data_IF_942450173161
#
_entry.id   IF_942450173161
#
_cell.length_a   1.000
_cell.length_b   1.000
_cell.length_c   1.000
_cell.angle_alpha   90.00
_cell.angle_beta   90.00
_cell.angle_gamma   90.00
#
_symmetry.space_group_name_H-M   'P 1'
#
loop_
_entity.id
_entity.type
_entity.pdbx_description
1 polymer ?
#
# COMPACT_ATOMS: atom_id res chain seq x y z
N UNK A 1 -56.17 -65.24 32.71
CA UNK A 1 -54.70 -64.48 33.58
C UNK A 1 -53.93 -63.70 32.58
N UNK A 2 -54.49 -62.81 33.03
CA UNK A 2 -53.88 -61.73 31.93
C UNK A 2 -52.31 -60.65 32.66
N UNK A 3 -51.72 -60.65 31.73
CA UNK A 3 -50.82 -59.85 32.07
C UNK A 3 -50.47 -58.77 31.26
N UNK A 4 -50.66 -57.55 31.93
CA UNK A 4 -50.62 -55.96 30.84
C UNK A 4 -49.11 -55.71 30.99
N UNK A 5 -48.54 -55.37 29.92
CA UNK A 5 -47.01 -55.03 29.62
C UNK A 5 -47.60 -53.44 29.44
N UNK A 6 -46.85 -52.46 30.66
CA UNK A 6 -46.89 -51.31 30.08
C UNK A 6 -45.39 -50.66 29.17
N UNK A 7 -46.55 -49.95 28.00
CA UNK A 7 -45.42 -49.42 27.27
C UNK A 7 -44.99 -47.93 27.74
N UNK A 8 -43.84 -47.33 28.06
CA UNK A 8 -43.24 -46.41 28.39
C UNK A 8 -43.46 -45.29 27.13
N UNK A 9 -43.39 -44.25 26.72
CA UNK A 9 -43.13 -43.81 25.44
C UNK A 9 -42.09 -42.63 26.14
N UNK A 10 -40.86 -42.64 25.19
CA UNK A 10 -40.04 -41.71 26.09
C UNK A 10 -40.26 -39.93 25.02
N UNK A 11 -40.02 -39.53 25.03
CA UNK A 11 -40.81 -38.08 24.28
C UNK A 11 -39.16 -37.82 24.21
N UNK A 12 -38.30 -37.62 23.01
CA UNK A 12 -36.69 -37.06 23.09
C UNK A 12 -37.39 -35.84 22.67
N UNK A 13 -37.13 -34.93 23.42
CA UNK A 13 -37.24 -33.04 23.29
C UNK A 13 -35.71 -32.76 21.79
N UNK A 14 -35.87 -32.69 20.80
CA UNK A 14 -34.86 -32.28 20.38
C UNK A 14 -34.87 -30.93 20.16
N UNK A 15 -34.25 -30.26 20.87
CA UNK A 15 -33.83 -29.08 21.03
C UNK A 15 -32.53 -28.14 19.60
N UNK A 16 -33.26 -28.01 18.80
CA UNK A 16 -32.67 -27.48 17.70
C UNK A 16 -32.26 -25.96 17.78
N UNK A 17 -31.12 -25.90 18.51
CA UNK A 17 -30.35 -24.39 18.52
C UNK A 17 -30.07 -23.84 17.52
N UNK A 18 -30.97 -23.65 16.68
CA UNK A 18 -30.45 -21.86 15.59
C UNK A 18 -29.41 -21.42 16.32
N UNK A 19 -28.49 -22.00 15.59
CA UNK A 19 -27.00 -20.88 15.74
C UNK A 19 -27.25 -19.84 14.78
N UNK A 20 -27.88 -18.75 15.24
CA UNK A 20 -27.54 -17.23 14.63
C UNK A 20 -26.03 -17.20 14.09
N UNK A 21 -25.72 -17.28 12.90
CA UNK A 21 -24.27 -16.75 12.37
C UNK A 21 -25.04 -15.49 12.10
N UNK A 22 -24.20 -14.40 13.01
CA UNK A 22 -23.84 -13.25 13.41
C UNK A 22 -22.98 -13.09 11.67
N UNK A 23 -23.52 -12.80 10.70
CA UNK A 23 -23.01 -12.28 9.79
C UNK A 23 -22.57 -11.04 10.04
N UNK A 24 -21.72 -10.36 10.79
CA UNK A 24 -21.37 -8.97 10.87
C UNK A 24 -20.59 -8.82 9.30
N UNK A 25 -22.08 -8.19 8.48
CA UNK A 25 -21.66 -7.54 7.38
C UNK A 25 -20.88 -5.87 7.76
N UNK A 26 -19.20 -6.21 7.83
CA UNK A 26 -18.48 -5.14 8.04
C UNK A 26 -18.94 -4.17 6.95
N UNK A 27 -19.31 -2.60 7.87
CA UNK A 27 -19.53 -2.02 6.70
C UNK A 27 -18.63 -1.20 6.14
N UNK A 28 -18.67 -1.04 4.55
CA UNK A 28 -17.71 -0.70 3.93
C UNK A 28 -17.24 0.83 4.49
N UNK A 29 -16.10 0.72 4.79
CA UNK A 29 -15.64 1.97 5.36
C UNK A 29 -16.07 3.50 4.15
N UNK A 30 -17.07 4.52 4.27
CA UNK A 30 -17.33 5.26 3.40
C UNK A 30 -16.15 6.48 3.50
N UNK A 31 -15.17 6.52 2.40
CA UNK A 31 -14.22 7.44 2.63
C UNK A 31 -14.78 8.69 2.20
N UNK A 32 -13.70 9.72 2.39
CA UNK A 32 -14.35 11.35 2.33
C UNK A 32 -12.96 11.98 1.35
N UNK A 33 -13.25 12.91 0.48
CA UNK A 33 -12.35 13.77 0.07
C UNK A 33 -11.67 14.52 1.09
N UNK A 34 -10.13 14.69 1.17
CA UNK A 34 -9.96 15.69 2.08
C UNK A 34 -8.86 16.49 1.21
N UNK A 35 -8.80 18.08 1.83
CA UNK A 35 -7.74 18.73 1.45
C UNK A 35 -6.53 18.62 2.55
N UNK A 36 -5.62 18.65 2.26
CA UNK A 36 -4.55 19.09 3.00
C UNK A 36 -3.16 19.90 2.11
N UNK A 37 -2.74 21.16 3.40
CA UNK A 37 -1.97 22.01 2.83
C UNK A 37 -0.50 21.40 2.95
N UNK A 38 0.45 22.57 2.40
CA UNK A 38 1.68 22.02 2.39
C UNK A 38 2.01 23.76 3.18
N UNK A 39 3.45 23.37 4.32
CA UNK A 39 4.01 24.20 4.87
C UNK A 39 4.98 25.16 3.80
N UNK A 40 5.12 25.00 2.26
CA UNK A 40 6.11 25.96 1.51
C UNK A 40 6.17 26.96 1.36
N UNK A 41 6.32 27.82 0.10
CA UNK A 41 6.15 28.76 0.24
C UNK A 41 5.50 29.14 -1.28
N UNK A 42 4.93 28.04 -1.85
CA UNK A 42 3.78 28.38 -2.67
C UNK A 42 3.10 27.07 -2.62
N UNK A 43 1.97 27.27 -1.99
CA UNK A 43 1.17 26.17 -1.33
C UNK A 43 0.06 25.96 -2.34
N UNK A 44 -0.13 25.12 -3.36
CA UNK A 44 -1.00 23.89 -4.13
C UNK A 44 -1.35 23.29 -3.28
N UNK A 45 -2.76 23.44 -2.53
CA UNK A 45 -3.27 22.28 -1.77
C UNK A 45 -3.39 21.19 -2.85
N UNK A 46 -2.97 19.92 -1.64
CA UNK A 46 -3.00 18.49 -2.07
C UNK A 46 -4.44 18.25 -1.91
N UNK A 47 -5.13 17.45 -2.46
CA UNK A 47 -6.52 16.87 -2.29
C UNK A 47 -5.86 15.11 -1.67
N UNK A 48 -6.95 14.44 -1.52
CA UNK A 48 -7.14 12.60 -1.19
C UNK A 48 -8.15 12.11 -0.64
N UNK A 49 -8.52 11.21 -0.81
CA UNK A 49 -9.29 10.52 -0.42
C UNK A 49 -9.14 9.55 0.55
N UNK A 50 -9.74 9.65 2.11
CA UNK A 50 -9.46 9.62 3.58
C UNK A 50 -10.78 8.32 3.63
N UNK A 51 -9.95 6.80 3.68
CA UNK A 51 -10.82 6.29 4.39
C UNK A 51 -10.52 6.20 6.06
N UNK A 52 -11.62 5.97 6.89
CA UNK A 52 -11.46 5.14 8.35
C UNK A 52 -12.11 4.05 8.67
N UNK A 53 -11.44 2.64 9.25
CA UNK A 53 -11.76 1.35 9.19
C UNK A 53 -12.67 2.00 10.50
N UNK A 54 -14.04 1.20 11.00
CA UNK A 54 -15.07 1.05 12.30
C UNK A 54 -14.42 0.33 13.08
N UNK A 55 -14.16 1.24 14.14
CA UNK A 55 -13.20 0.54 15.34
C UNK A 55 -12.86 2.14 15.99
N UNK A 56 -12.53 1.64 17.51
CA UNK A 56 -11.82 2.31 18.00
C UNK A 56 -10.42 2.65 17.86
N UNK A 57 -10.30 3.88 17.32
CA UNK A 57 -8.37 4.39 17.28
C UNK A 57 -8.17 4.49 18.35
N UNK A 58 -6.54 5.17 18.54
CA UNK A 58 -6.25 5.55 16.83
C UNK A 58 -5.62 4.18 16.13
N UNK A 59 -5.91 4.29 14.97
CA UNK A 59 -5.60 3.41 13.90
C UNK A 59 -3.68 3.40 13.08
N UNK A 60 -3.56 2.48 13.02
CA UNK A 60 -2.22 2.51 11.98
C UNK A 60 -2.97 2.61 10.27
N UNK A 61 -1.85 3.75 9.95
CA UNK A 61 -2.42 4.53 8.11
C UNK A 61 -1.27 3.97 7.38
N UNK A 62 -1.63 4.04 6.16
CA UNK A 62 -1.41 4.36 5.09
C UNK A 62 -1.70 5.09 4.17
N UNK A 63 -0.45 6.23 3.56
CA UNK A 63 -0.48 6.99 2.46
C UNK A 63 0.04 6.08 1.29
N UNK A 64 -1.16 6.20 0.54
CA UNK A 64 -1.46 5.38 -1.09
C UNK A 64 -1.27 6.50 -2.27
N UNK A 65 -0.23 6.19 -3.11
CA UNK A 65 0.72 7.01 -4.11
C UNK A 65 0.41 6.33 -5.48
N UNK A 66 -0.35 7.33 -6.14
CA UNK A 66 -0.73 7.18 -7.22
C UNK A 66 0.49 6.41 -8.80
N UNK A 67 0.39 6.15 -9.83
CA UNK A 67 1.26 5.62 -10.90
C UNK A 67 1.49 7.26 -11.85
N UNK A 68 1.93 7.61 -13.01
CA UNK A 68 1.86 8.39 -13.69
C UNK A 68 0.90 8.56 -14.45
N UNK A 69 -0.13 7.87 -14.38
CA UNK A 69 -1.55 7.94 -14.92
C UNK A 69 -2.68 8.63 -14.65
N UNK A 70 -2.01 9.24 -13.27
CA UNK A 70 -3.14 9.89 -11.76
C UNK A 70 -4.26 9.34 -11.70
N UNK A 71 -4.54 7.76 -11.94
CA UNK A 71 -5.63 7.17 -11.72
C UNK A 71 -5.76 6.99 -10.03
N UNK A 72 -5.71 8.05 -9.07
CA UNK A 72 -5.93 7.91 -7.95
C UNK A 72 -7.20 7.19 -7.41
N UNK A 73 -8.28 7.34 -7.72
CA UNK A 73 -9.64 6.99 -7.79
C UNK A 73 -9.91 5.42 -8.47
N UNK A 74 -8.88 5.22 -8.99
CA UNK A 74 -9.06 3.38 -8.95
C UNK A 74 -7.65 3.06 -7.78
N UNK A 75 -6.84 3.31 -7.82
CA UNK A 75 -6.11 3.09 -6.60
C UNK A 75 -6.96 2.99 -5.63
N UNK A 76 -7.49 3.80 -5.10
CA UNK A 76 -8.25 3.72 -3.82
C UNK A 76 -9.59 2.56 -3.79
N UNK A 77 -10.24 2.88 -4.73
CA UNK A 77 -11.08 2.02 -5.11
C UNK A 77 -10.53 0.35 -4.61
N UNK A 78 -9.42 0.38 -5.68
CA UNK A 78 -8.91 -1.34 -4.77
C UNK A 78 -8.60 -1.09 -3.57
N UNK A 79 -7.07 -0.69 -3.87
CA UNK A 79 -6.22 -0.85 -2.48
C UNK A 79 -6.40 0.16 -1.43
N UNK A 80 -7.20 0.73 -1.62
CA UNK A 80 -7.79 1.93 -0.74
C UNK A 80 -8.58 1.13 0.24
N UNK A 81 -9.46 0.47 -0.12
CA UNK A 81 -10.69 -0.52 -0.13
C UNK A 81 -9.90 -1.67 0.77
N UNK A 82 -9.48 -2.53 0.05
CA UNK A 82 -8.62 -3.68 0.80
C UNK A 82 -7.88 -3.04 2.21
N UNK A 83 -6.99 -2.58 2.01
CA UNK A 83 -6.21 -1.84 3.48
C UNK A 83 -7.48 -0.99 4.43
N UNK A 84 -8.15 -0.71 3.98
CA UNK A 84 -9.29 -0.14 5.39
C UNK A 84 -9.83 -1.44 5.36
N UNK A 85 -10.06 -2.79 4.73
CA UNK A 85 -10.57 -3.76 5.30
C UNK A 85 -9.75 -4.33 6.61
N UNK A 86 -9.02 -4.13 6.41
CA UNK A 86 -7.74 -4.75 7.34
C UNK A 86 -7.51 -3.81 8.92
N UNK A 87 -8.14 -2.93 8.88
CA UNK A 87 -8.14 -2.01 9.90
C UNK A 87 -7.26 -0.65 10.30
N UNK A 88 -6.57 -0.68 8.99
CA UNK A 88 -5.89 0.97 8.86
C UNK A 88 -6.98 1.83 8.36
N UNK A 89 -6.42 2.73 8.63
CA UNK A 89 -6.54 4.22 7.68
C UNK A 89 -5.98 4.59 6.16
N UNK A 90 -6.34 4.72 5.45
CA UNK A 90 -5.52 5.27 4.50
C UNK A 90 -5.87 6.23 3.70
N UNK A 91 -5.34 7.07 3.18
CA UNK A 91 -5.49 8.02 2.11
C UNK A 91 -4.48 8.48 1.43
N UNK A 92 -5.05 8.11 -0.04
CA UNK A 92 -4.81 7.91 -1.42
C UNK A 92 -4.78 9.30 -1.96
N UNK A 93 -3.54 9.83 -1.96
CA UNK A 93 -2.95 11.35 -3.00
C UNK A 93 -3.59 11.63 -4.03
N UNK A 94 -4.09 12.54 -4.34
CA UNK A 94 -4.17 13.18 -5.77
C UNK A 94 -2.94 14.49 -5.81
N UNK A 95 -2.33 13.95 -6.26
CA UNK A 95 -1.30 14.23 -6.56
C UNK A 95 -0.90 15.47 -8.12
N UNK A 96 -2.23 15.12 -8.74
CA UNK A 96 -2.43 15.41 -10.21
C UNK A 96 -3.67 16.43 -10.39
N UNK A 97 -4.30 16.27 -9.66
CA UNK A 97 -5.65 17.16 -10.06
C UNK A 97 -5.54 18.47 -9.62
N UNK A 98 -5.46 18.62 -8.40
CA UNK A 98 -5.04 20.06 -7.92
C UNK A 98 -3.71 20.95 -8.91
N UNK A 99 -3.29 20.18 -9.47
CA UNK A 99 -1.91 20.70 -10.95
C UNK A 99 -2.48 20.87 -11.87
N UNK A 100 -3.95 20.37 -11.82
CA UNK A 100 -4.35 20.88 -13.16
C UNK A 100 -3.52 19.56 -14.28
N UNK A 101 -2.92 18.28 -14.11
CA UNK A 101 -2.46 17.01 -14.48
C UNK A 101 -3.08 16.05 -14.75
N UNK A 102 -3.42 15.72 -15.91
CA UNK A 102 -3.41 14.31 -16.10
C UNK A 102 -2.92 13.05 -16.50
N UNK A 103 -1.48 13.41 -16.58
CA UNK A 103 -0.57 11.87 -16.24
C UNK A 103 1.16 12.99 -16.87
N UNK A 104 1.75 12.05 -16.27
CA UNK A 104 3.28 12.73 -16.54
C UNK A 104 4.10 11.26 -17.09
N UNK A 105 3.16 10.39 -17.44
CA UNK A 105 4.14 9.09 -18.30
C UNK A 105 4.57 9.09 -19.76
N UNK A 106 4.22 10.58 -20.13
CA UNK A 106 4.96 10.70 -21.30
C UNK A 106 6.23 11.48 -21.51
N UNK A 107 6.84 12.83 -20.64
CA UNK A 107 7.56 13.71 -20.39
C UNK A 107 7.37 14.55 -19.50
N UNK A 108 5.92 15.11 -18.79
CA UNK A 108 5.85 16.01 -17.86
C UNK A 108 6.71 15.87 -16.72
N UNK A 109 8.01 16.70 -16.09
CA UNK A 109 8.77 16.70 -14.77
C UNK A 109 7.51 17.26 -14.13
N UNK A 110 7.53 17.35 -13.06
CA UNK A 110 6.55 17.60 -12.05
C UNK A 110 7.26 17.55 -10.79
N UNK A 111 7.00 18.12 -9.95
CA UNK A 111 8.11 18.07 -8.36
C UNK A 111 6.64 17.67 -6.94
N UNK A 112 7.11 15.97 -7.45
CA UNK A 112 5.98 15.64 -6.37
C UNK A 112 6.97 15.01 -5.32
N UNK A 113 7.88 14.99 -5.17
CA UNK A 113 8.68 14.78 -4.20
C UNK A 113 8.14 14.81 -2.64
N UNK A 114 7.73 15.76 -2.46
CA UNK A 114 7.45 15.93 -1.11
C UNK A 114 5.36 15.56 -0.86
N UNK A 115 4.87 14.97 -1.87
CA UNK A 115 3.71 14.72 -1.97
C UNK A 115 3.22 13.97 -0.50
N UNK A 116 4.29 12.81 -0.72
CA UNK A 116 4.31 12.00 0.27
C UNK A 116 4.38 12.44 2.14
N UNK A 117 5.41 12.96 2.05
CA UNK A 117 5.35 14.00 3.51
C UNK A 117 4.14 15.06 3.92
N UNK A 118 3.73 15.49 2.75
CA UNK A 118 2.93 16.40 3.12
C UNK A 118 1.32 15.36 3.26
N UNK A 119 1.41 14.17 2.68
CA UNK A 119 0.41 13.17 3.36
C UNK A 119 0.05 12.96 4.74
N UNK A 120 1.66 13.03 4.85
CA UNK A 120 2.06 11.88 6.71
C UNK A 120 1.66 13.21 7.18
N UNK A 121 2.47 14.29 7.20
CA UNK A 121 2.06 15.67 8.05
C UNK A 121 0.12 15.72 8.44
N UNK A 122 -0.43 15.75 7.82
CA UNK A 122 -2.04 15.69 7.53
C UNK A 122 -2.09 14.49 8.10
N UNK A 123 -1.70 13.38 8.26
CA UNK A 123 -2.19 11.85 9.06
C UNK A 123 -1.69 12.52 10.27
N UNK A 124 -1.00 12.58 10.60
CA UNK A 124 0.08 12.88 11.84
C UNK A 124 -0.19 13.82 12.73
N UNK A 125 -1.46 14.52 12.64
CA UNK A 125 -2.40 15.35 13.27
C UNK A 125 -3.63 14.89 13.51
N UNK A 126 -4.46 13.61 12.83
CA UNK A 126 -5.84 13.35 12.69
C UNK A 126 -6.18 12.64 14.33
N UNK A 127 -6.91 12.65 15.13
CA UNK A 127 -6.84 12.17 16.46
C UNK A 127 -7.22 10.50 15.96
N UNK A 128 -7.34 9.82 15.27
CA UNK A 128 -7.53 9.02 14.67
C UNK A 128 -6.55 7.98 14.49
N UNK A 129 -5.40 8.38 13.81
CA UNK A 129 -4.19 7.60 13.28
C UNK A 129 -3.19 7.63 14.88
N UNK A 130 -2.56 6.81 14.87
CA UNK A 130 -1.51 6.34 15.60
C UNK A 130 -0.25 7.11 14.69
N UNK A 131 0.21 8.05 15.25
CA UNK A 131 1.60 8.77 13.92
C UNK A 131 2.65 8.34 14.27
N UNK A 132 3.02 6.97 15.18
CA UNK A 132 4.10 5.92 15.35
C UNK A 132 3.74 4.61 14.39
N UNK A 133 2.88 4.61 13.55
CA UNK A 133 2.52 3.71 12.45
C UNK A 133 1.79 4.08 11.25
N UNK A 134 2.97 4.90 10.66
CA UNK A 134 2.35 5.04 9.19
C UNK A 134 3.33 4.73 8.00
N UNK A 135 2.74 4.21 7.46
CA UNK A 135 4.04 3.38 5.85
C UNK A 135 3.31 4.40 5.12
N UNK A 136 4.06 4.15 4.07
CA UNK A 136 3.71 4.97 2.62
C UNK A 136 3.80 3.39 1.15
N UNK A 137 2.89 3.65 0.94
CA UNK A 137 2.57 2.28 0.13
C UNK A 137 2.37 3.61 -1.75
N UNK A 138 3.30 2.91 -2.90
CA UNK A 138 2.98 3.83 -3.86
C UNK A 138 3.73 2.32 -5.14
N UNK A 139 2.82 3.07 -6.59
CA UNK A 139 2.83 2.35 -7.48
C UNK A 139 3.64 2.73 -8.89
N UNK A 140 4.37 2.45 -9.31
CA UNK A 140 5.34 2.59 -10.35
C UNK A 140 6.10 3.95 -10.12
N UNK A 141 5.30 5.14 -10.57
CA UNK A 141 6.11 6.52 -10.27
C UNK A 141 5.46 6.98 -8.52
N UNK A 142 4.61 6.44 -8.08
CA UNK A 142 4.74 6.34 -6.72
C UNK A 142 4.91 5.70 -5.86
N UNK A 143 6.28 4.16 -6.68
CA UNK A 143 6.68 3.43 -5.82
C UNK A 143 8.10 4.54 -6.06
N UNK A 144 8.68 4.97 -6.72
CA UNK A 144 9.80 5.95 -6.71
C UNK A 144 9.56 7.13 -5.93
N UNK A 145 8.61 7.40 -5.73
CA UNK A 145 7.98 8.30 -4.70
C UNK A 145 8.23 7.94 -3.28
N UNK A 146 7.65 6.74 -3.00
CA UNK A 146 7.85 6.23 -1.60
C UNK A 146 9.17 5.86 -1.21
N UNK A 147 10.09 5.27 -2.21
CA UNK A 147 11.58 4.66 -2.13
C UNK A 147 12.35 6.10 -1.91
N UNK A 148 11.63 7.31 -2.41
CA UNK A 148 12.59 8.55 -2.48
C UNK A 148 12.38 9.18 -0.94
N UNK A 149 11.44 8.24 -0.32
CA UNK A 149 10.58 9.12 0.97
C UNK A 149 11.38 8.22 2.37
N UNK A 150 11.97 7.51 2.08
CA UNK A 150 12.44 6.60 2.84
C UNK A 150 13.77 6.42 2.69
N UNK A 151 14.59 6.74 1.86
CA UNK A 151 15.83 6.78 1.39
C UNK A 151 16.77 7.65 1.73
N UNK A 152 17.93 7.21 2.47
CA UNK A 152 18.48 8.55 3.44
C UNK A 152 19.18 9.21 2.42
N UNK A 153 18.38 10.94 2.73
CA UNK A 153 18.60 12.00 2.00
C UNK A 153 17.74 13.16 1.99
N UNK A 154 18.08 13.75 1.00
CA UNK A 154 17.45 15.53 1.66
C UNK A 154 16.08 15.03 1.35
N UNK A 155 15.21 14.21 0.50
CA UNK A 155 13.95 14.65 0.75
C UNK A 155 13.34 13.55 2.20
N UNK A 156 14.37 12.40 2.68
CA UNK A 156 14.25 12.09 3.99
C UNK A 156 13.97 13.39 5.14
N UNK A 157 15.00 13.66 4.86
CA UNK A 157 15.71 14.63 6.11
C UNK A 157 15.20 15.79 6.08
N UNK A 158 14.00 16.40 5.11
CA UNK A 158 13.56 17.82 5.09
C UNK A 158 12.19 17.47 6.19
N UNK A 159 11.40 16.16 6.41
CA UNK A 159 10.09 15.99 7.38
C UNK A 159 10.75 15.88 8.98
N UNK A 160 9.88 16.60 9.62
CA UNK A 160 10.34 16.30 10.99
C UNK A 160 9.45 14.55 11.71
N UNK A 161 7.93 14.08 10.79
CA UNK A 161 7.69 13.27 10.54
C UNK A 161 8.70 11.88 9.82
N UNK A 162 8.33 10.69 9.74
CA UNK A 162 9.13 9.72 9.70
C UNK A 162 7.83 8.60 9.25
N UNK A 163 8.03 7.96 7.86
CA UNK A 163 7.16 6.65 7.79
C UNK A 163 7.83 5.59 8.54
N UNK A 164 7.24 4.68 9.27
CA UNK A 164 8.25 3.67 9.86
C UNK A 164 7.73 2.45 8.96
N UNK A 165 7.54 2.27 7.56
CA UNK A 165 7.25 1.12 6.68
C UNK A 165 7.30 1.68 5.36
N UNK A 166 7.62 1.42 4.33
CA UNK A 166 7.45 1.63 2.84
C UNK A 166 6.98 0.36 2.08
N UNK A 167 6.53 0.82 0.75
CA UNK A 167 5.95 -0.47 0.15
C UNK A 167 5.88 0.11 -1.15
N UNK A 168 6.82 -0.74 -2.04
CA UNK A 168 6.51 -0.16 -3.34
C UNK A 168 6.43 -1.46 -4.34
N UNK A 169 4.93 -0.74 -5.26
CA UNK A 169 4.67 -1.50 -6.72
C UNK A 169 5.70 -1.68 -7.74
N UNK A 170 6.78 -2.41 -8.22
CA UNK A 170 6.81 -2.26 -9.92
C UNK A 170 7.62 -0.58 -9.54
N UNK A 171 8.62 -0.38 -8.87
CA UNK A 171 8.81 1.00 -8.70
C UNK A 171 10.34 1.23 -9.65
N UNK A 172 10.37 2.61 -10.36
CA UNK A 172 12.08 2.44 -10.90
C UNK A 172 12.69 2.29 -9.69
N UNK A 173 14.23 1.51 -9.80
CA UNK A 173 15.16 1.54 -8.48
C UNK A 173 16.15 1.95 -9.04
N UNK A 174 16.25 2.86 -10.66
CA UNK A 174 17.75 3.53 -10.78
C UNK A 174 17.82 4.43 -9.92
N UNK A 175 18.84 4.76 -9.91
CA UNK A 175 19.46 5.71 -9.06
C UNK A 175 19.41 5.82 -7.39
N UNK A 176 18.42 4.70 -7.03
CA UNK A 176 18.59 4.34 -5.08
C UNK A 176 20.15 3.73 -4.75
N UNK A 177 20.00 3.65 -4.03
CA UNK A 177 21.01 2.92 -3.30
C UNK A 177 20.81 2.09 -2.26
N UNK A 178 19.91 1.74 -2.06
CA UNK A 178 19.09 1.10 -1.20
C UNK A 178 19.08 1.50 -0.09
N UNK A 179 19.80 2.61 0.43
CA UNK A 179 20.31 2.77 1.72
C UNK A 179 18.93 3.62 2.69
N UNK A 180 18.27 2.30 3.25
CA UNK A 180 16.64 2.78 3.48
C UNK A 180 16.49 2.91 5.31
N UNK A 181 15.65 4.14 5.65
CA UNK A 181 15.77 4.33 6.67
C UNK A 181 14.50 3.84 7.43
N UNK A 182 14.01 2.70 7.25
CA UNK A 182 12.65 1.94 7.74
C UNK A 182 12.70 0.96 6.90
N UNK A 183 11.94 -0.35 7.27
CA UNK A 183 11.62 -1.55 6.68
C UNK A 183 11.04 -1.30 5.42
N UNK A 184 11.58 -2.14 3.97
CA UNK A 184 11.13 -1.33 2.85
C UNK A 184 10.74 -2.82 2.01
N UNK A 185 9.55 -3.03 1.41
CA UNK A 185 9.00 -4.30 0.95
C UNK A 185 8.92 -3.67 -1.20
N UNK A 186 9.70 -4.46 -1.54
CA UNK A 186 9.32 -3.77 -2.89
C UNK A 186 9.09 -5.37 -3.91
N UNK A 187 7.94 -5.04 -4.85
CA UNK A 187 7.16 -6.00 -5.38
C UNK A 187 7.39 -5.87 -7.04
N UNK A 188 7.72 -6.71 -7.53
CA UNK A 188 7.99 -6.05 -8.70
C UNK A 188 7.69 -7.57 -9.89
N UNK A 189 7.36 -7.26 -10.98
CA UNK A 189 7.44 -8.35 -12.12
C UNK A 189 8.89 -8.72 -12.67
N UNK A 190 8.98 -10.08 -13.00
CA UNK A 190 10.11 -10.48 -13.63
C UNK A 190 10.52 -9.85 -15.18
N UNK A 191 8.99 -9.59 -16.28
CA UNK A 191 9.49 -9.63 -17.30
C UNK A 191 8.68 -7.56 -17.36
N UNK A 192 9.02 -7.02 -15.93
CA UNK A 192 8.90 -5.83 -15.92
C UNK A 192 10.14 -5.33 -17.10
N UNK A 193 9.65 -4.48 -17.95
CA UNK A 193 10.41 -4.15 -19.44
C UNK A 193 10.16 -2.22 -19.21
N UNK A 194 9.41 -1.74 -18.36
CA UNK A 194 9.69 -0.33 -17.98
C UNK A 194 10.18 -0.22 -16.39
N UNK A 195 10.24 -1.01 -15.69
CA UNK A 195 10.76 -0.57 -14.81
C UNK A 195 11.47 -1.72 -14.12
N UNK A 196 12.82 -2.24 -14.62
CA UNK A 196 13.57 -3.41 -14.66
C UNK A 196 13.53 -3.94 -13.24
N UNK A 197 13.23 -4.92 -13.05
CA UNK A 197 13.55 -6.03 -12.01
C UNK A 197 14.54 -6.11 -11.62
N UNK A 198 15.88 -5.90 -12.80
CA UNK A 198 17.32 -5.82 -12.47
C UNK A 198 17.83 -4.81 -11.95
N UNK A 199 17.15 -3.49 -11.95
CA UNK A 199 17.79 -2.28 -11.25
C UNK A 199 16.97 -2.95 -10.13
N UNK A 200 16.33 -3.05 -9.28
CA UNK A 200 15.89 -3.47 -8.16
C UNK A 200 16.79 -4.43 -7.39
N UNK A 201 17.20 -5.67 -8.20
CA UNK A 201 18.49 -6.11 -7.51
C UNK A 201 19.47 -6.03 -7.26
N UNK A 202 20.01 -4.55 -8.32
CA UNK A 202 21.36 -4.45 -8.40
C UNK A 202 21.09 -3.17 -7.33
N UNK A 203 19.42 -2.46 -6.86
CA UNK A 203 19.65 -1.54 -5.89
C UNK A 203 19.96 -2.42 -4.07
N UNK A 204 19.45 -4.06 -4.04
CA UNK A 204 19.71 -4.40 -3.39
C UNK A 204 20.66 -5.40 -2.65
N UNK A 205 21.17 -5.48 -3.89
CA UNK A 205 22.43 -6.00 -3.72
C UNK A 205 23.56 -5.11 -3.56
N UNK A 206 23.25 -3.63 -3.46
CA UNK A 206 24.33 -2.36 -3.33
C UNK A 206 25.44 -2.17 -4.61
N UNK A 207 24.72 -3.04 -6.04
CA UNK A 207 25.31 -2.36 -6.88
C UNK A 207 24.97 -1.62 -7.88
N UNK A 208 25.32 -0.95 -8.58
CA UNK A 208 24.73 0.13 -9.36
C UNK A 208 25.59 0.58 -10.76
N UNK A 209 24.82 0.45 -11.61
CA UNK A 209 25.42 0.64 -12.80
C UNK A 209 26.48 2.20 -13.11
N UNK A 210 26.63 2.86 -12.09
CA UNK A 210 27.29 3.65 -12.74
C UNK A 210 28.67 4.01 -11.23
N UNK A 211 28.38 3.19 -10.60
CA UNK A 211 29.96 2.47 -9.82
C UNK A 211 30.11 2.85 -8.40
N UNK A 212 28.75 4.06 -7.99
CA UNK A 212 28.64 4.58 -6.99
C UNK A 212 27.81 3.42 -5.99
N UNK A 213 28.34 2.47 -5.72
CA UNK A 213 28.23 1.40 -4.83
C UNK A 213 27.93 2.11 -2.92
N UNK A 214 27.02 1.81 -2.83
CA UNK A 214 26.65 1.65 -1.15
C UNK A 214 27.51 0.77 -1.01
N UNK A 215 27.77 0.69 0.67
CA UNK A 215 28.60 -0.21 1.30
C UNK A 215 27.67 -1.56 1.58
N UNK A 216 27.66 -2.31 1.33
CA UNK A 216 26.84 -3.89 1.50
C UNK A 216 26.40 -3.11 3.01
N UNK A 217 24.50 -3.53 3.32
CA UNK A 217 24.21 -3.39 4.62
C UNK A 217 24.10 -2.08 5.33
N UNK A 218 24.56 -1.35 4.81
CA UNK A 218 24.17 0.21 4.88
C UNK A 218 22.67 0.33 5.07
N UNK A 219 21.52 1.23 5.86
CA UNK A 219 20.72 1.46 5.88
C UNK A 219 19.89 -0.06 6.68
N UNK A 220 18.25 0.03 6.54
CA UNK A 220 17.73 -0.74 6.72
C UNK A 220 17.29 -2.04 5.61
N UNK A 221 17.55 -3.91 5.89
CA UNK A 221 17.18 -4.19 5.01
C UNK A 221 16.25 -4.02 3.80
N UNK A 222 16.14 -3.87 2.42
CA UNK A 222 15.50 -4.54 1.63
C UNK A 222 14.45 -5.90 1.45
N UNK A 223 13.35 -5.66 1.72
CA UNK A 223 12.90 -7.49 1.41
C UNK A 223 12.28 -7.34 -0.51
N UNK A 224 12.74 -7.46 -1.14
CA UNK A 224 12.19 -7.52 -2.83
C UNK A 224 12.06 -9.11 -2.95
N UNK A 225 10.77 -9.02 -3.86
CA UNK A 225 9.79 -9.90 -4.39
C UNK A 225 9.77 -9.97 -5.77
N UNK A 226 10.62 -10.80 -6.69
CA UNK A 226 9.93 -10.70 -8.03
C UNK A 226 9.09 -11.91 -8.62
N UNK A 227 8.16 -11.38 -8.73
CA UNK A 227 7.24 -12.33 -9.42
C UNK A 227 7.45 -13.17 -10.84
N UNK A 228 7.43 -14.20 -11.10
CA UNK A 228 8.04 -14.85 -12.71
C UNK A 228 6.47 -14.74 -13.49
N UNK A 229 7.02 -14.28 -14.25
CA UNK A 229 6.58 -14.25 -15.67
C UNK A 229 5.16 -12.78 -15.27
N UNK A 230 5.18 -12.28 -14.59
CA UNK A 230 4.59 -10.58 -14.54
C UNK A 230 5.40 -9.94 -15.47
N UNK A 231 4.50 -8.78 -15.70
CA UNK A 231 4.84 -7.73 -16.64
C UNK A 231 4.62 -6.00 -15.59
N UNK A 232 5.01 -5.41 -16.21
CA UNK A 232 4.35 -4.02 -15.20
C UNK A 232 2.73 -3.79 -14.74
N UNK A 233 2.58 -2.88 -13.72
CA UNK A 233 0.94 -2.85 -13.37
C UNK A 233 0.21 -4.89 -13.54
N UNK A 234 0.75 -5.70 -13.33
CA UNK A 234 0.21 -6.70 -13.15
C UNK A 234 -0.78 -7.00 -12.32
N UNK A 235 -0.90 -5.87 -11.02
CA UNK A 235 -2.45 -5.88 -10.46
C UNK A 235 -3.53 -4.91 -10.59
N UNK A 236 -3.30 -4.20 -12.22
CA UNK A 236 -4.32 -3.58 -12.76
C UNK A 236 -5.55 -4.65 -13.85
N UNK A 237 -6.33 -4.85 -12.79
CA UNK A 237 -7.66 -5.33 -13.69
C UNK A 237 -8.32 -5.26 -14.41
N UNK A 238 -8.14 -4.36 -15.05
CA UNK A 238 -8.53 -3.66 -16.69
C UNK A 238 -7.32 -3.96 -17.54
N UNK A 239 -6.30 -4.01 -17.06
CA UNK A 239 -5.50 -4.80 -18.13
C UNK A 239 -5.38 -6.08 -18.25
N UNK A 240 -6.85 -6.94 -18.45
CA UNK A 240 -6.85 -8.23 -19.10
C UNK A 240 -6.66 -8.56 -20.62
N UNK A 241 -6.78 -7.77 -20.99
CA UNK A 241 -6.24 -7.93 -22.33
C UNK A 241 -4.67 -7.02 -22.03
N UNK A 242 -3.54 -7.71 -22.69
CA UNK A 242 -2.37 -7.05 -22.50
C UNK A 242 -2.20 -5.48 -23.44
N UNK A 243 -1.28 -4.56 -23.10
CA UNK A 243 -2.08 -3.33 -23.69
C UNK A 243 -0.10 -3.01 -23.70
N UNK A 244 0.47 -2.42 -25.20
CA UNK A 244 1.74 -1.62 -25.64
C UNK A 244 1.34 0.09 -25.03
N UNK A 245 1.96 0.37 -24.21
CA UNK A 245 1.92 2.07 -23.68
C UNK A 245 3.25 2.32 -23.52
N UNK A 246 3.44 3.30 -24.57
CA UNK A 246 5.12 4.18 -24.79
C UNK A 246 5.96 2.88 -24.57
N UNK A 247 5.54 1.94 -25.69
CA UNK A 247 6.56 0.93 -26.05
C UNK A 247 6.84 -0.39 -24.93
N UNK A 248 5.85 -0.38 -23.95
CA UNK A 248 6.18 -1.10 -22.42
C UNK A 248 5.11 -2.37 -22.28
N UNK A 249 5.29 -3.42 -22.40
CA UNK A 249 4.14 -4.11 -22.11
C UNK A 249 3.54 -4.17 -20.87
N UNK A 250 2.60 -3.87 -20.77
CA UNK A 250 1.59 -4.06 -19.21
C UNK A 250 0.42 -5.30 -19.47
N UNK A 251 0.40 -6.02 -18.07
CA UNK A 251 -0.24 -7.31 -18.09
C UNK A 251 -1.19 -6.91 -16.84
N UNK A 252 -2.34 -7.45 -16.96
CA UNK A 252 -3.03 -8.08 -15.16
C UNK A 252 -2.56 -9.18 -15.30
N UNK A 253 -2.13 -9.93 -14.10
CA UNK A 253 -1.97 -10.97 -13.50
C UNK A 253 -2.13 -11.47 -11.52
N UNK A 254 -3.68 -12.23 -12.15
CA UNK A 254 -4.36 -12.64 -11.00
C UNK A 254 -3.38 -13.03 -9.97
N UNK A 255 -2.98 -14.50 -10.63
CA UNK A 255 -2.51 -15.21 -9.32
C UNK A 255 -1.32 -14.50 -8.74
N UNK A 256 -0.35 -13.05 -9.49
CA UNK A 256 0.71 -12.69 -9.03
C UNK A 256 0.06 -11.60 -8.02
N UNK A 257 -1.25 -10.83 -8.62
CA UNK A 257 -2.01 -9.85 -7.32
C UNK A 257 -2.23 -10.83 -6.44
N UNK A 258 -3.09 -11.79 -6.36
CA UNK A 258 -3.25 -12.63 -4.99
C UNK A 258 -2.11 -12.36 -4.26
N UNK A 259 -0.84 -13.22 -4.46
CA UNK A 259 0.56 -13.32 -4.14
C UNK A 259 0.90 -11.58 -3.70
N UNK A 260 0.89 -10.98 -3.91
CA UNK A 260 0.77 -9.34 -3.96
C UNK A 260 0.18 -9.23 -2.85
N UNK A 261 -1.18 -9.25 -2.42
CA UNK A 261 -2.05 -8.73 -1.38
C UNK A 261 -1.58 -9.86 -0.30
N UNK A 262 -1.05 -10.85 -0.38
CA UNK A 262 -0.73 -11.75 0.62
C UNK A 262 0.21 -10.92 1.65
N UNK A 263 1.40 -10.65 0.10
CA UNK A 263 2.75 -10.33 0.71
C UNK A 263 2.72 -8.84 1.66
N UNK A 264 1.64 -7.93 0.77
CA UNK A 264 1.67 -6.79 1.24
C UNK A 264 0.95 -6.76 3.04
N UNK A 265 -0.08 -7.36 3.10
CA UNK A 265 -0.46 -7.56 4.80
C UNK A 265 0.16 -8.54 5.88
N UNK A 266 0.90 -9.22 5.38
CA UNK A 266 2.09 -9.80 6.38
C UNK A 266 3.06 -8.59 6.34
N UNK A 267 3.58 -7.53 5.62
CA UNK A 267 4.51 -7.13 5.84
C UNK A 267 3.90 -6.20 6.72
N UNK A 268 2.56 -5.23 6.73
CA UNK A 268 2.17 -4.12 7.25
C UNK A 268 2.06 -4.54 8.07
N UNK A 269 1.58 -5.98 8.68
CA UNK A 269 0.41 -6.46 10.33
C UNK A 269 2.19 -6.67 10.99
N UNK A 270 3.10 -7.10 10.25
CA UNK A 270 4.57 -7.36 11.33
C UNK A 270 5.29 -5.72 10.91
N UNK A 271 4.96 -4.83 10.44
CA UNK A 271 6.10 -3.29 10.81
C UNK A 271 5.33 -2.67 11.08
N UNK A 272 3.99 -2.08 11.32
CA UNK A 272 2.89 -0.78 11.51
C UNK A 272 1.53 -1.72 12.38
N UNK A 273 1.30 -3.15 11.64
CA UNK A 273 0.10 -3.54 12.26
C UNK A 273 -0.14 -3.45 13.92
N UNK A 274 0.35 -4.29 14.37
CA UNK A 274 0.19 -4.82 16.04
C UNK A 274 0.98 -3.42 16.56
N UNK A 275 0.20 -3.09 17.64
CA UNK A 275 0.38 -2.40 18.90
C UNK A 275 1.34 -3.33 19.96
N UNK A 276 2.64 -2.75 19.90
CA UNK A 276 3.59 -3.96 21.17
C UNK A 276 2.76 -3.95 22.20
N UNK A 277 2.22 -4.62 23.30
CA UNK A 277 1.70 -4.81 24.20
C UNK A 277 3.07 -4.56 25.20
N UNK A 278 3.46 -3.36 25.13
CA UNK A 278 4.19 -3.00 26.79
C UNK A 278 3.70 -3.80 27.72
N UNK A 279 4.51 -4.86 28.36
CA UNK A 279 4.03 -5.54 29.31
C UNK A 279 4.60 -4.81 30.77
#
# INVERSE_FOLDING_TARGET
MANLAKIAALVAALLIGSAAEWSTTRSESAGSVVEFETPLANPQPLQGYLRQPDGPGPSPAVVLLHSCNGNWRRLDERWGKIIASWDYVTLTVDSFGPRGLKSTCGSESVDLAFDAYRALSFLVRQPFVDPARIASLGFSQGGWLTLSSVEHGVIEQTSPNKFRAAIAFYPPCQGFKGNMTVPTLILIGELDDWTSAEACRNMVDGRDDWGISRQKDQGVPVKLIVYPGAYHAFDASNLKTPVQLLGHHLEFNQPVTDQSIVALHEFLDTTIGQKVQTK
#
